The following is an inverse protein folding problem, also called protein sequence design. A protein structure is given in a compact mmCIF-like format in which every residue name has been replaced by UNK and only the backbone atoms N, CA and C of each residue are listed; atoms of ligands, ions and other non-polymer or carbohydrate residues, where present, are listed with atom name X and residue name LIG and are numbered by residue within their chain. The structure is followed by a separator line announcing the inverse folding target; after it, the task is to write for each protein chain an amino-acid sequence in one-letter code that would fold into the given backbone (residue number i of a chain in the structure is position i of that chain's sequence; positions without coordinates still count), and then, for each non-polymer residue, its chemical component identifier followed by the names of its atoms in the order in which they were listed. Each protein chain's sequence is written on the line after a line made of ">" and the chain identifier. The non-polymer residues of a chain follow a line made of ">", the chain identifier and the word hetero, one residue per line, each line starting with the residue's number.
data_IF_786971742467
#
_entry.id   IF_786971742467
#
_cell.length_a   1.000
_cell.length_b   1.000
_cell.length_c   1.000
_cell.angle_alpha   90.00
_cell.angle_beta   90.00
_cell.angle_gamma   90.00
#
_symmetry.space_group_name_H-M   'P 1'
#
loop_
_entity.id
_entity.type
_entity.pdbx_description
1 polymer ?
#
# COMPACT_ATOMS: atom_id res chain seq x y z
N UNK A 1 10.04 17.30 -22.92
CA UNK A 1 9.94 17.91 -21.27
C UNK A 1 11.69 17.14 -21.06
N UNK A 2 12.57 17.82 -20.22
CA UNK A 2 13.55 17.58 -19.68
C UNK A 2 13.85 16.34 -19.12
N UNK A 3 14.60 15.50 -19.18
CA UNK A 3 14.67 14.11 -18.53
C UNK A 3 14.55 14.43 -16.95
N UNK A 4 14.93 15.35 -16.08
CA UNK A 4 14.27 15.47 -14.79
C UNK A 4 13.14 16.02 -14.37
N UNK A 5 12.37 16.60 -15.86
CA UNK A 5 10.60 16.77 -15.65
C UNK A 5 10.27 15.58 -15.59
N UNK A 6 10.51 14.82 -16.58
CA UNK A 6 9.78 13.69 -16.43
C UNK A 6 10.27 12.65 -15.02
N UNK A 7 11.11 12.58 -15.02
CA UNK A 7 11.33 11.71 -13.69
C UNK A 7 10.53 12.43 -12.58
N UNK A 8 10.58 13.43 -12.42
CA UNK A 8 9.68 14.43 -11.13
C UNK A 8 8.43 14.12 -11.74
N UNK A 9 7.73 13.74 -12.88
CA UNK A 9 6.50 13.74 -13.03
C UNK A 9 5.96 12.49 -12.27
N UNK A 10 6.68 11.41 -13.18
CA UNK A 10 6.40 9.99 -12.73
C UNK A 10 6.57 9.72 -11.17
N UNK A 11 7.49 10.41 -10.45
CA UNK A 11 7.94 10.20 -8.82
C UNK A 11 6.28 11.25 -7.99
N UNK A 12 6.09 12.03 -8.94
CA UNK A 12 4.46 12.56 -8.17
C UNK A 12 3.73 11.27 -8.66
N UNK A 13 3.40 11.16 -9.71
CA UNK A 13 2.31 10.28 -10.18
C UNK A 13 2.18 8.83 -9.55
N UNK A 14 4.02 8.23 -8.88
CA UNK A 14 3.96 7.20 -7.75
C UNK A 14 3.28 7.49 -6.70
N UNK A 15 3.85 8.78 -6.23
CA UNK A 15 3.17 9.44 -5.03
C UNK A 15 1.56 8.92 -4.57
N UNK A 16 1.16 9.74 -5.78
CA UNK A 16 -0.11 10.12 -5.87
C UNK A 16 -0.92 8.82 -5.99
N UNK A 17 -0.56 7.96 -6.96
CA UNK A 17 -1.59 6.65 -7.02
C UNK A 17 -0.98 5.64 -5.63
N UNK A 18 0.58 5.81 -5.09
CA UNK A 18 0.15 4.90 -3.66
C UNK A 18 -0.41 5.37 -2.67
N UNK A 19 -0.71 7.12 -2.78
CA UNK A 19 -2.00 7.21 -1.58
C UNK A 19 -3.23 7.13 -1.92
N UNK A 20 -3.60 6.93 -3.35
CA UNK A 20 -4.82 6.58 -3.59
C UNK A 20 -5.40 4.81 -3.64
N UNK A 21 -4.31 4.32 -3.70
CA UNK A 21 -4.74 2.91 -3.62
C UNK A 21 -4.47 2.18 -2.18
N UNK A 22 -4.13 3.26 -1.36
CA UNK A 22 -3.83 3.09 0.20
C UNK A 22 -5.07 3.60 0.71
N UNK A 23 -5.80 4.37 0.34
CA UNK A 23 -7.34 4.96 0.33
C UNK A 23 -8.35 3.97 -0.15
N UNK A 24 -8.21 3.53 -0.93
CA UNK A 24 -9.12 2.48 -1.76
C UNK A 24 -9.03 1.20 -0.59
N UNK A 25 -8.31 0.84 -0.23
CA UNK A 25 -8.00 -0.33 0.25
C UNK A 25 -8.03 0.09 1.82
N UNK A 26 -7.98 1.51 2.48
CA UNK A 26 -8.87 1.28 3.58
C UNK A 26 -10.31 1.57 3.45
N UNK A 27 -10.90 1.45 2.24
CA UNK A 27 -12.41 1.63 2.63
C UNK A 27 -12.55 0.46 2.45
N UNK A 28 -11.63 -0.28 1.76
CA UNK A 28 -12.33 -1.71 1.19
C UNK A 28 -11.93 -2.39 2.76
N UNK A 29 -11.47 -2.30 3.17
CA UNK A 29 -11.10 -2.90 4.76
C UNK A 29 -12.46 -2.26 5.24
N UNK A 30 -12.58 -1.32 5.70
CA UNK A 30 -13.90 -0.48 6.54
C UNK A 30 -15.54 -1.68 5.78
N UNK A 31 -15.52 -2.17 4.60
CA UNK A 31 -16.07 -2.41 4.00
C UNK A 31 -16.08 -4.24 4.35
N UNK A 32 -15.26 -5.08 4.83
CA UNK A 32 -14.53 -6.32 4.76
C UNK A 32 -15.08 -5.98 6.59
N UNK A 33 -15.28 -5.20 7.07
CA UNK A 33 -15.22 -5.30 8.18
C UNK A 33 -16.87 -5.34 9.33
N UNK A 34 -17.47 -4.62 8.01
CA UNK A 34 -19.00 -4.64 7.92
C UNK A 34 -20.11 -5.48 7.57
N UNK A 35 -19.33 -5.98 6.31
CA UNK A 35 -19.30 -7.67 6.02
C UNK A 35 -19.52 -8.47 6.86
N UNK A 36 -17.85 -8.63 7.14
CA UNK A 36 -18.07 -9.74 7.63
C UNK A 36 -18.50 -9.99 9.34
N UNK A 37 -18.62 -8.93 10.19
CA UNK A 37 -19.65 -8.51 11.19
C UNK A 37 -21.03 -8.77 10.89
N UNK A 38 -21.40 -8.29 9.88
CA UNK A 38 -22.78 -8.99 9.46
C UNK A 38 -23.50 -10.03 8.87
N UNK A 39 -22.22 -10.75 8.20
CA UNK A 39 -22.07 -12.19 7.78
C UNK A 39 -21.73 -13.11 9.09
N UNK A 40 -21.42 -12.89 10.35
CA UNK A 40 -20.83 -13.57 11.45
C UNK A 40 -22.09 -13.64 12.59
N UNK A 41 -22.60 -12.58 12.39
CA UNK A 41 -24.25 -12.35 13.49
C UNK A 41 -25.33 -13.23 12.92
N UNK A 42 -25.17 -14.12 11.46
CA UNK A 42 -25.73 -15.32 10.80
C UNK A 42 -25.24 -16.78 11.69
N UNK A 43 -24.35 -17.26 11.72
CA UNK A 43 -23.43 -17.73 12.41
C UNK A 43 -23.35 -17.92 14.28
N UNK A 44 -23.38 -16.37 14.69
CA UNK A 44 -23.43 -16.36 15.69
C UNK A 44 -23.97 -16.95 16.99
N UNK A 45 -24.36 -18.02 17.62
CA UNK A 45 -24.97 -19.14 18.90
C UNK A 45 -24.33 -18.84 20.16
N UNK A 46 -24.99 -18.22 21.07
CA UNK A 46 -24.80 -18.30 22.45
C UNK A 46 -23.23 -18.02 23.01
N UNK A 47 -22.69 -17.35 22.51
CA UNK A 47 -21.26 -17.06 23.08
C UNK A 47 -20.00 -17.01 21.76
N UNK A 48 -20.04 -17.60 20.90
CA UNK A 48 -19.04 -17.29 19.79
C UNK A 48 -19.42 -16.80 18.87
N UNK A 49 -18.96 -15.38 18.74
CA UNK A 49 -19.23 -14.44 17.82
C UNK A 49 -17.64 -13.71 17.60
N UNK A 50 -17.05 -13.84 16.55
CA UNK A 50 -16.09 -13.04 16.53
C UNK A 50 -16.08 -11.76 17.22
N UNK A 51 -15.15 -11.81 17.99
CA UNK A 51 -14.77 -9.90 18.79
C UNK A 51 -14.84 -8.60 17.94
N UNK A 52 -14.85 -7.68 18.05
CA UNK A 52 -14.12 -6.75 17.35
C UNK A 52 -12.40 -6.66 16.86
N UNK A 53 -11.77 -6.89 18.17
CA UNK A 53 -10.39 -7.29 17.84
C UNK A 53 -9.84 -8.28 16.43
N UNK A 54 -10.82 -9.47 16.14
CA UNK A 54 -10.53 -10.47 15.71
C UNK A 54 -11.12 -9.72 13.67
N UNK A 55 -12.36 -8.88 13.74
CA UNK A 55 -12.38 -8.20 12.76
C UNK A 55 -11.36 -7.29 12.37
N UNK A 56 -10.81 -6.33 13.00
CA UNK A 56 -9.80 -5.20 13.04
C UNK A 56 -8.48 -6.15 12.63
N UNK A 57 -7.96 -7.08 13.34
CA UNK A 57 -6.75 -7.66 12.47
C UNK A 57 -6.79 -8.50 11.10
N UNK A 58 -8.26 -9.05 10.73
CA UNK A 58 -8.32 -9.46 9.20
C UNK A 58 -8.48 -8.28 8.37
N UNK A 59 -8.94 -6.99 8.85
CA UNK A 59 -8.91 -5.77 8.19
C UNK A 59 -7.33 -5.36 7.73
N UNK A 60 -6.52 -5.08 8.89
CA UNK A 60 -5.33 -5.06 9.06
C UNK A 60 -4.68 -6.05 7.96
N UNK A 61 -4.55 -7.15 8.23
CA UNK A 61 -3.75 -8.09 7.45
C UNK A 61 -4.03 -8.17 6.09
N UNK A 62 -5.26 -7.59 5.66
CA UNK A 62 -5.54 -7.18 4.26
C UNK A 62 -4.72 -5.83 3.58
N UNK A 63 -4.96 -4.87 4.68
CA UNK A 63 -4.44 -4.07 4.45
C UNK A 63 -2.67 -4.23 4.32
N UNK A 64 -1.82 -5.08 4.78
CA UNK A 64 -0.89 -5.04 5.19
C UNK A 64 -0.16 -5.77 3.60
N UNK A 65 -1.19 -6.63 3.97
CA UNK A 65 -0.62 -7.83 2.03
C UNK A 65 -1.40 -6.92 0.83
N UNK A 66 -2.43 -5.96 0.86
CA UNK A 66 -2.73 -5.34 -0.59
C UNK A 66 -1.37 -4.47 -0.39
N UNK A 67 -1.16 -3.35 0.75
CA UNK A 67 -0.22 -2.40 0.32
C UNK A 67 1.54 -3.23 -0.08
N UNK A 68 1.70 -4.15 0.38
CA UNK A 68 2.79 -5.08 -0.18
C UNK A 68 2.56 -5.10 -1.16
N UNK A 69 1.83 -5.44 -1.91
CA UNK A 69 1.72 -5.74 -3.59
C UNK A 69 1.67 -4.84 -4.35
N UNK A 70 1.07 -4.03 -3.82
CA UNK A 70 0.67 -2.74 -4.55
C UNK A 70 1.85 -1.90 -4.65
N UNK A 71 2.80 -2.03 -3.64
CA UNK A 71 4.11 -0.95 -3.48
C UNK A 71 5.39 -1.89 -4.40
N UNK A 72 5.04 -3.44 -4.68
CA UNK A 72 5.97 -4.29 -5.13
C UNK A 72 5.48 -4.00 -6.77
N UNK A 73 4.43 -3.82 -6.81
CA UNK A 73 4.08 -3.64 -8.73
C UNK A 73 4.41 -2.59 -9.11
N UNK A 74 4.16 -1.24 -8.10
CA UNK A 74 4.15 0.01 -9.03
C UNK A 74 6.11 0.44 -8.73
N UNK A 75 6.70 -0.01 -7.48
CA UNK A 75 8.25 -0.20 -7.84
C UNK A 75 8.71 -0.85 -8.66
N UNK A 76 8.44 -2.11 -9.15
CA UNK A 76 8.69 -2.60 -9.99
C UNK A 76 8.69 -1.51 -11.95
N UNK A 77 7.60 -1.51 -11.20
CA UNK A 77 7.58 -0.31 -12.82
C UNK A 77 8.20 1.06 -13.14
N UNK A 78 7.99 1.60 -12.03
CA UNK A 78 9.29 2.84 -11.79
C UNK A 78 10.46 2.21 -11.96
N UNK A 79 10.99 1.52 -11.39
CA UNK A 79 12.54 0.89 -11.40
C UNK A 79 12.83 0.56 -12.83
N UNK A 80 11.61 -0.11 -13.48
CA UNK A 80 12.54 -0.39 -14.89
C UNK A 80 12.07 1.05 -15.85
N UNK A 81 11.00 1.80 -15.63
CA UNK A 81 10.89 2.98 -16.93
C UNK A 81 12.32 4.32 -16.10
N UNK A 82 12.93 4.01 -14.70
CA UNK A 82 14.10 4.67 -15.65
C UNK A 82 15.22 4.48 -14.60
N UNK A 83 15.27 2.55 -14.43
CA UNK A 83 17.07 2.28 -14.39
C UNK A 83 17.50 2.93 -13.18
N UNK A 84 16.90 3.46 -12.39
CA UNK A 84 17.93 4.30 -11.87
C UNK A 84 17.41 3.59 -9.65
N UNK A 85 18.32 3.38 -9.41
CA UNK A 85 17.99 2.59 -8.01
C UNK A 85 17.92 3.42 -6.64
N UNK A 86 18.88 4.64 -6.68
CA UNK A 86 18.60 5.87 -5.98
C UNK A 86 17.45 6.27 -6.38
N UNK A 87 16.91 7.31 -7.37
CA UNK A 87 15.20 7.74 -7.96
C UNK A 87 14.57 6.74 -7.36
N UNK A 88 14.72 5.17 -7.54
CA UNK A 88 13.56 4.52 -6.77
C UNK A 88 13.32 4.62 -5.72
N UNK A 89 14.33 4.34 -4.89
CA UNK A 89 14.17 4.55 -3.84
C UNK A 89 13.62 5.63 -2.80
N UNK A 90 14.11 7.12 -3.47
CA UNK A 90 14.06 8.17 -2.85
C UNK A 90 12.21 8.44 -2.95
N UNK A 91 11.87 7.83 -4.44
CA UNK A 91 10.64 7.75 -4.37
C UNK A 91 9.37 7.25 -3.80
N UNK A 92 10.20 6.18 -3.28
CA UNK A 92 9.19 4.92 -2.43
C UNK A 92 9.20 5.39 -1.23
N UNK A 93 10.16 6.09 -0.92
CA UNK A 93 10.22 6.54 0.69
C UNK A 93 9.81 8.23 0.35
N UNK A 94 9.84 9.01 -0.21
CA UNK A 94 8.73 10.15 -0.35
C UNK A 94 7.09 9.42 -0.71
N UNK A 95 6.78 8.78 -1.27
CA UNK A 95 5.64 8.04 -1.14
C UNK A 95 4.74 6.93 0.01
N UNK A 96 6.09 6.44 0.96
CA UNK A 96 5.91 6.20 2.16
C UNK A 96 5.47 7.25 2.89
N UNK A 97 6.54 8.43 2.91
CA UNK A 97 5.86 9.20 4.37
C UNK A 97 4.33 9.77 4.05
N UNK A 98 4.03 10.47 2.65
CA UNK A 98 3.16 10.76 2.13
C UNK A 98 2.01 10.27 2.54
N UNK A 99 1.82 8.53 2.21
CA UNK A 99 0.86 7.31 2.95
C UNK A 99 0.81 7.42 4.07
N UNK A 100 2.10 7.31 5.33
CA UNK A 100 1.75 7.35 6.57
C UNK A 100 0.88 8.72 7.27
N UNK A 101 1.43 9.95 6.71
CA UNK A 101 0.75 10.91 6.58
C UNK A 101 -0.71 11.33 6.48
N UNK A 102 -1.16 10.46 5.62
CA UNK A 102 -2.89 10.07 4.64
C UNK A 102 -3.18 9.36 6.19
N UNK A 103 -2.80 8.21 6.37
CA UNK A 103 -3.03 7.21 7.05
C UNK A 103 -3.40 7.35 8.38
N UNK A 104 -2.29 7.83 9.03
CA UNK A 104 -2.17 7.97 10.79
C UNK A 104 -3.36 9.15 11.10
N UNK A 105 -3.61 10.02 10.54
CA UNK A 105 -5.18 10.77 11.31
C UNK A 105 -6.52 10.15 10.78
N UNK A 106 -6.42 9.42 9.47
CA UNK A 106 -7.58 8.12 9.53
C UNK A 106 -7.67 7.41 10.31
N UNK A 107 -6.45 6.77 10.89
CA UNK A 107 -6.50 5.50 12.03
C UNK A 107 -7.09 6.52 13.39
N UNK A 108 -6.26 7.44 13.48
CA UNK A 108 -7.09 8.33 14.81
C UNK A 108 -7.67 8.50 14.96
N UNK A 109 -9.02 8.39 14.01
CA UNK A 109 -10.65 9.06 14.06
C UNK A 109 -11.24 7.53 14.23
N UNK A 110 -10.79 6.50 13.73
CA UNK A 110 -11.38 5.38 13.44
C UNK A 110 -11.53 4.41 14.88
N UNK A 111 -12.04 3.02 15.26
CA UNK A 111 -12.71 2.91 15.97
C UNK A 111 -11.14 1.87 16.89
N UNK A 112 -10.29 1.95 15.50
CA UNK A 112 -8.58 1.69 16.30
C UNK A 112 -7.88 3.00 17.26
N UNK A 113 -8.82 3.58 17.98
CA UNK A 113 -7.97 3.82 19.01
C UNK A 113 -6.74 3.18 20.16
N UNK A 114 -7.00 2.29 20.06
CA UNK A 114 -5.94 1.46 20.46
C UNK A 114 -4.29 1.23 19.38
N UNK A 115 -4.79 2.31 18.32
CA UNK A 115 -3.78 1.93 17.42
C UNK A 115 -2.55 2.94 16.73
N UNK A 116 -2.66 4.04 17.74
CA UNK A 116 -1.53 5.53 17.31
C UNK A 116 -0.78 5.06 16.51
N UNK A 117 0.04 3.02 16.67
CA UNK A 117 1.40 3.11 15.90
C UNK A 117 0.52 2.40 14.81
N UNK A 118 -0.37 1.72 13.92
CA UNK A 118 -1.09 1.29 13.00
C UNK A 118 -0.25 1.89 11.40
N UNK A 119 0.27 2.94 11.86
CA UNK A 119 1.48 3.81 10.65
C UNK A 119 2.75 2.67 10.58
N UNK A 120 2.93 1.82 11.67
CA UNK A 120 4.07 1.01 11.75
C UNK A 120 4.45 -0.35 11.06
N UNK A 121 3.33 -1.31 10.88
CA UNK A 121 2.87 -2.24 10.62
C UNK A 121 2.88 -1.62 8.67
N UNK A 122 1.57 -0.62 8.73
CA UNK A 122 2.07 -0.29 7.27
C UNK A 122 3.15 0.09 6.39
N UNK A 123 4.11 0.74 7.31
CA UNK A 123 5.06 1.37 7.10
C UNK A 123 6.08 0.21 6.55
N UNK A 124 5.87 -1.13 7.30
CA UNK A 124 6.85 -1.99 7.31
C UNK A 124 6.11 -2.78 6.23
N UNK A 125 4.98 -3.29 6.05
CA UNK A 125 4.24 -3.87 4.50
C UNK A 125 4.80 -2.86 4.01
N UNK A 126 4.56 -1.70 3.30
CA UNK A 126 4.94 -0.70 2.40
C UNK A 126 6.55 -0.79 1.83
N UNK A 127 7.34 -1.12 2.67
CA UNK A 127 8.94 -1.24 2.30
C UNK A 127 8.91 -2.89 1.93
N UNK A 128 8.04 -3.62 2.96
CA UNK A 128 8.33 -4.76 2.21
C UNK A 128 8.02 -5.22 0.87
N UNK A 129 6.84 -4.57 0.57
CA UNK A 129 7.05 -4.55 -1.11
C UNK A 129 7.46 -4.16 -1.83
N UNK A 130 7.95 -2.97 -1.18
CA UNK A 130 9.05 -1.76 -2.16
C UNK A 130 10.12 -1.74 -2.72
N UNK A 131 10.92 -2.20 -1.42
CA UNK A 131 12.31 -2.47 -1.55
C UNK A 131 13.17 -3.91 -2.07
N UNK A 132 12.31 -5.04 -1.87
CA UNK A 132 12.59 -6.18 -3.43
C UNK A 132 12.29 -5.50 -4.96
N UNK A 133 11.66 -4.24 -5.09
CA UNK A 133 11.86 -3.97 -6.90
C UNK A 133 12.60 -2.93 -6.74
N UNK A 134 13.64 -2.56 -5.54
CA UNK A 134 14.60 -1.73 -5.96
C UNK A 134 15.81 -2.33 -6.13
N UNK A 135 16.02 -3.47 -5.50
CA UNK A 135 17.09 -4.24 -5.39
C UNK A 135 16.73 -5.39 -6.46
N UNK A 136 15.60 -5.53 -6.78
CA UNK A 136 16.13 -7.22 -7.87
C UNK A 136 16.47 -6.45 -9.00
N UNK A 137 17.35 -7.69 -9.54
CA UNK A 137 18.04 -7.21 -10.80
C UNK A 137 16.58 -6.82 -12.05
N UNK A 138 17.37 -6.44 -13.35
CA UNK A 138 16.10 -5.97 -14.38
C UNK A 138 15.82 -7.21 -15.18
N UNK A 139 16.41 -8.91 -15.11
CA UNK A 139 16.36 -9.99 -15.74
C UNK A 139 15.04 -10.56 -15.08
N UNK A 140 14.79 -10.19 -13.85
CA UNK A 140 13.93 -10.85 -12.82
C UNK A 140 12.27 -9.82 -12.52
N UNK A 141 12.47 -8.80 -12.97
CA UNK A 141 11.11 -8.24 -12.79
C UNK A 141 10.44 -9.06 -13.87
N UNK A 142 9.33 -9.21 -13.07
CA UNK A 142 8.09 -9.93 -13.96
C UNK A 142 7.59 -9.24 -15.16
N UNK A 143 7.55 -7.84 -15.12
CA UNK A 143 6.80 -6.66 -15.70
C UNK A 143 8.12 -6.11 -16.99
N UNK A 144 9.23 -7.04 -17.11
CA UNK A 144 9.78 -6.65 -18.13
C UNK A 144 9.85 -6.26 -19.91
N UNK A 145 8.55 -7.06 -20.18
CA UNK A 145 8.08 -7.35 -21.30
C UNK A 145 6.97 -6.65 -21.33
N UNK A 146 6.11 -6.10 -20.28
CA UNK A 146 4.89 -5.37 -20.18
C UNK A 146 5.24 -4.08 -20.64
N UNK A 147 4.19 -4.07 -22.01
CA UNK A 147 3.89 -2.89 -22.45
C UNK A 147 3.21 -1.37 -21.49
N UNK A 148 2.90 -1.93 -20.21
CA UNK A 148 2.29 -1.05 -19.67
C UNK A 148 3.43 -0.56 -18.62
N UNK A 149 4.30 0.64 -19.17
CA UNK A 149 4.94 1.21 -18.74
C UNK A 149 4.14 2.52 -18.33
N UNK A 150 3.01 2.78 -17.28
CA UNK A 150 2.81 3.90 -16.84
C UNK A 150 3.10 5.02 -16.36
N UNK A 151 4.77 4.88 -16.50
CA UNK A 151 6.02 5.76 -16.07
C UNK A 151 6.49 6.40 -17.17
N UNK A 152 6.24 6.03 -18.47
CA UNK A 152 6.72 6.33 -19.73
C UNK A 152 6.39 7.88 -20.22
N UNK A 153 6.80 8.78 -19.13
CA UNK A 153 6.43 10.19 -19.67
C UNK A 153 7.39 10.66 -20.40
#
# INVERSE_FOLDING_TARGET
>A
MRAAERAFVASLAYAVISGLLLLVQVVLAGLLILTGSAAARLFCSDGACPGPLMLDSAAFAFISVATALSQYYLASLFHHSHRSRALTLFTVLAALFVSVFVFAPLAARSRFEAYWLAWLPLAAAFLLGALPAVFQKEADNPWKDSGTDIFRF
#
